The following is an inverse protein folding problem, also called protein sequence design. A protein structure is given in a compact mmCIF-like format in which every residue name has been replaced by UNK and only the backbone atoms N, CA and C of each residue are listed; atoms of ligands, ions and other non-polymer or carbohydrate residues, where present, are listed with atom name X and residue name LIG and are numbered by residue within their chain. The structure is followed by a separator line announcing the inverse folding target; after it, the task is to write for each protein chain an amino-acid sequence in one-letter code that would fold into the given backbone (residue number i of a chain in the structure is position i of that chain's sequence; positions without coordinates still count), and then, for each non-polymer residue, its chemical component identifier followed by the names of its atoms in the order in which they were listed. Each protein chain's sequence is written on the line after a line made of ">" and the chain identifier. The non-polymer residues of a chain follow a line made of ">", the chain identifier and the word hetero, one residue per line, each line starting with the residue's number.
data_IF_947122415246
#
_entry.id   IF_947122415246
#
_cell.length_a   1.000
_cell.length_b   1.000
_cell.length_c   1.000
_cell.angle_alpha   90.00
_cell.angle_beta   90.00
_cell.angle_gamma   90.00
#
_symmetry.space_group_name_H-M   'P 1'
#
loop_
_entity.id
_entity.type
_entity.pdbx_description
1 polymer ?
#
# COMPACT_ATOMS: atom_id res chain seq x y z
N UNK A 1 7.02 -29.05 -26.94
CA UNK A 1 7.42 -29.00 -25.41
C UNK A 1 7.44 -27.89 -24.91
N UNK A 2 5.88 -27.31 -24.83
CA UNK A 2 6.33 -25.79 -23.88
C UNK A 2 7.14 -26.07 -22.79
N UNK A 3 7.83 -24.97 -22.90
CA UNK A 3 8.97 -25.26 -21.61
C UNK A 3 7.96 -24.68 -20.66
N UNK A 4 7.60 -24.99 -19.72
CA UNK A 4 7.00 -24.77 -18.73
C UNK A 4 8.05 -23.69 -17.67
N UNK A 5 7.79 -22.33 -17.51
CA UNK A 5 8.86 -21.85 -16.01
C UNK A 5 8.03 -21.69 -14.88
N UNK A 6 8.77 -20.88 -13.74
CA UNK A 6 8.76 -20.49 -12.70
C UNK A 6 8.61 -18.91 -12.86
N UNK A 7 7.34 -18.13 -12.29
CA UNK A 7 6.67 -17.28 -12.14
C UNK A 7 7.06 -16.81 -10.50
N UNK A 8 7.92 -15.83 -10.05
CA UNK A 8 7.88 -15.52 -8.63
C UNK A 8 6.78 -13.65 -8.67
N UNK A 9 6.16 -14.11 -7.98
CA UNK A 9 5.20 -13.09 -8.06
C UNK A 9 5.40 -12.75 -6.02
N UNK A 10 6.15 -11.11 -6.22
CA UNK A 10 6.25 -10.52 -5.11
C UNK A 10 5.89 -9.12 -4.66
N UNK A 11 4.57 -8.58 -3.74
CA UNK A 11 4.32 -7.67 -3.63
C UNK A 11 3.39 -7.64 -2.39
N UNK A 12 2.76 -6.74 -2.14
CA UNK A 12 2.36 -6.68 -0.37
C UNK A 12 0.88 -7.37 -0.42
N UNK A 13 -0.17 -6.56 0.08
CA UNK A 13 -1.30 -7.26 0.11
C UNK A 13 -1.86 -7.54 -1.05
N UNK A 14 -1.32 -6.90 -2.93
CA UNK A 14 -1.91 -7.67 -3.74
C UNK A 14 -1.25 -8.87 -4.52
N UNK A 15 -0.30 -9.56 -3.72
CA UNK A 15 0.57 -11.07 -4.02
C UNK A 15 -0.97 -11.63 -4.56
N UNK A 16 -1.64 -12.18 -3.80
CA UNK A 16 -2.49 -13.40 -3.55
C UNK A 16 -3.38 -12.88 -5.12
N UNK A 17 -3.96 -11.98 -5.65
CA UNK A 17 -4.16 -11.37 -6.53
C UNK A 17 -3.94 -11.52 -7.80
N UNK A 18 -2.78 -10.89 -7.95
CA UNK A 18 -1.44 -10.93 -9.10
C UNK A 18 -1.61 -12.33 -9.41
N UNK A 19 -1.15 -13.33 -8.56
CA UNK A 19 -0.80 -14.45 -8.75
C UNK A 19 -1.86 -15.42 -9.36
N UNK A 20 -2.79 -15.25 -8.64
CA UNK A 20 -4.13 -16.22 -9.24
C UNK A 20 -4.60 -15.41 -10.56
N UNK A 21 -4.39 -14.30 -11.38
CA UNK A 21 -4.98 -14.00 -12.39
C UNK A 21 -3.88 -14.17 -13.70
N UNK A 22 -2.64 -14.81 -12.78
CA UNK A 22 -1.61 -14.85 -13.76
C UNK A 22 -1.57 -16.76 -14.01
N UNK A 23 -1.84 -17.41 -13.20
CA UNK A 23 -2.50 -18.79 -13.18
C UNK A 23 -3.58 -19.20 -13.74
N UNK A 24 -4.58 -18.47 -13.99
CA UNK A 24 -5.77 -18.08 -14.65
C UNK A 24 -4.97 -18.01 -16.08
N UNK A 25 -4.53 -16.89 -16.43
CA UNK A 25 -3.87 -16.63 -18.07
C UNK A 25 -2.58 -17.43 -18.34
N UNK A 26 -2.40 -18.05 -17.62
CA UNK A 26 -0.82 -19.03 -17.58
C UNK A 26 -0.67 -20.10 -17.28
N UNK A 27 -2.22 -20.92 -17.43
CA UNK A 27 -1.97 -22.23 -16.56
C UNK A 27 -0.94 -23.24 -16.83
N UNK A 28 -0.29 -23.37 -17.83
CA UNK A 28 1.63 -23.54 -17.80
C UNK A 28 2.55 -23.69 -17.17
N UNK A 29 2.31 -22.21 -16.42
CA UNK A 29 3.63 -21.79 -15.68
C UNK A 29 2.85 -22.28 -14.02
N UNK A 30 4.41 -22.80 -13.25
CA UNK A 30 4.49 -22.55 -12.01
C UNK A 30 4.32 -20.94 -11.58
N UNK A 31 3.32 -21.32 -10.22
CA UNK A 31 3.17 -19.27 -9.68
C UNK A 31 3.45 -19.54 -8.21
N UNK A 32 4.91 -18.90 -7.94
CA UNK A 32 4.89 -18.96 -6.49
C UNK A 32 4.44 -17.72 -5.86
N UNK A 33 4.54 -17.57 -4.81
CA UNK A 33 4.43 -16.11 -4.24
C UNK A 33 5.18 -16.13 -2.63
N UNK A 34 6.00 -14.42 -2.66
CA UNK A 34 6.80 -14.20 -2.02
C UNK A 34 5.91 -13.24 -0.98
N UNK A 35 6.52 -12.28 -0.36
CA UNK A 35 5.37 -10.94 0.60
C UNK A 35 6.97 -10.06 0.31
N UNK A 36 6.89 -9.25 -0.37
CA UNK A 36 7.88 -7.79 -0.72
C UNK A 36 8.78 -7.54 0.34
N UNK A 37 8.51 -7.71 1.69
CA UNK A 37 8.88 -7.05 2.45
C UNK A 37 10.57 -8.21 3.15
N UNK A 38 9.91 -9.60 2.64
CA UNK A 38 10.33 -10.58 3.08
C UNK A 38 11.94 -10.56 2.35
N UNK A 39 11.89 -9.92 1.12
CA UNK A 39 13.51 -9.13 0.19
C UNK A 39 13.98 -8.10 1.23
N UNK A 40 13.56 -6.95 1.92
CA UNK A 40 14.01 -6.16 2.79
C UNK A 40 14.81 -6.46 3.74
N UNK A 41 14.85 -8.11 4.40
CA UNK A 41 14.97 -8.38 5.50
C UNK A 41 16.31 -9.40 5.30
N UNK A 42 16.10 -10.01 4.02
CA UNK A 42 16.92 -10.80 3.29
C UNK A 42 18.31 -10.51 3.26
N UNK A 43 19.41 -11.40 3.73
CA UNK A 43 21.15 -10.76 2.41
C UNK A 43 21.08 -11.14 1.06
N UNK A 44 21.97 -10.59 0.46
CA UNK A 44 21.70 -10.42 -0.71
C UNK A 44 21.75 -12.01 -1.60
N UNK A 45 22.82 -13.00 -0.66
CA UNK A 45 22.90 -14.58 -1.07
C UNK A 45 21.72 -15.04 -0.66
N UNK A 46 20.79 -14.70 0.49
CA UNK A 46 19.33 -15.55 0.09
C UNK A 46 18.43 -15.07 -0.54
N UNK A 47 18.31 -13.61 -0.97
CA UNK A 47 17.91 -13.00 -2.51
C UNK A 47 17.69 -14.14 -3.56
N UNK A 48 19.61 -14.11 -3.94
CA UNK A 48 20.01 -14.72 -4.91
C UNK A 48 19.46 -16.15 -5.16
N UNK A 49 19.84 -17.06 -3.73
CA UNK A 49 19.36 -18.47 -3.83
C UNK A 49 17.77 -18.48 -4.04
N UNK A 50 16.76 -17.58 -4.21
CA UNK A 50 15.18 -17.76 -3.82
C UNK A 50 15.01 -17.56 -5.13
N UNK A 51 15.65 -16.73 -6.15
CA UNK A 51 15.86 -16.14 -7.12
C UNK A 51 16.58 -17.35 -8.12
N UNK A 52 17.51 -18.49 -7.65
CA UNK A 52 18.32 -19.11 -8.99
C UNK A 52 17.38 -20.15 -9.96
N UNK A 53 16.17 -20.36 -9.26
CA UNK A 53 15.54 -21.02 -10.14
C UNK A 53 13.99 -20.79 -10.98
N UNK A 54 14.06 -19.46 -10.78
CA UNK A 54 12.88 -18.24 -11.22
C UNK A 54 13.34 -17.88 -12.58
N UNK A 55 11.99 -17.98 -13.58
CA UNK A 55 12.63 -17.87 -15.06
C UNK A 55 11.78 -16.33 -14.52
N UNK A 56 10.82 -15.71 -14.02
CA UNK A 56 10.12 -14.48 -14.27
C UNK A 56 9.85 -14.15 -12.72
N UNK A 57 10.48 -12.65 -12.58
CA UNK A 57 9.97 -12.04 -10.79
C UNK A 57 9.45 -11.09 -11.24
N UNK A 58 8.38 -11.04 -10.67
CA UNK A 58 6.67 -10.00 -10.94
C UNK A 58 6.97 -9.50 -9.39
N UNK A 59 7.35 -7.80 -9.19
CA UNK A 59 7.46 -7.51 -8.14
C UNK A 59 7.32 -5.87 -7.76
N UNK A 60 6.60 -5.69 -6.40
CA UNK A 60 6.51 -4.56 -6.09
C UNK A 60 7.50 -3.79 -5.46
N UNK A 61 8.95 -4.75 -5.13
CA UNK A 61 9.55 -3.93 -3.99
C UNK A 61 10.21 -3.06 -5.22
N UNK A 62 10.47 -1.75 -4.85
CA UNK A 62 11.34 -0.63 -4.94
C UNK A 62 12.63 -0.64 -4.88
N UNK A 63 13.38 -1.25 -3.66
CA UNK A 63 14.56 -0.75 -3.54
C UNK A 63 15.54 -1.85 -4.92
N UNK A 64 15.93 -0.40 -5.50
CA UNK A 64 16.65 -1.10 -6.42
C UNK A 64 17.72 -1.93 -6.38
N UNK A 65 18.65 -2.18 -5.02
CA UNK A 65 19.73 -2.89 -4.92
C UNK A 65 19.33 -4.13 -4.68
N UNK A 66 18.17 -4.56 -4.13
CA UNK A 66 17.46 -5.86 -4.31
C UNK A 66 17.35 -6.49 -5.30
N UNK A 67 16.41 -5.13 -6.20
CA UNK A 67 16.30 -5.66 -7.75
C UNK A 67 16.86 -6.11 -8.54
N UNK A 68 18.22 -5.32 -8.24
CA UNK A 68 19.53 -5.63 -9.15
C UNK A 68 20.30 -6.94 -8.81
N UNK A 69 19.58 -7.89 -7.60
CA UNK A 69 20.06 -9.61 -7.49
C UNK A 69 19.50 -10.30 -8.51
N UNK A 70 17.93 -9.62 -9.13
CA UNK A 70 17.87 -10.04 -10.42
C UNK A 70 17.86 -10.24 -11.52
N UNK A 71 19.11 -9.61 -11.70
CA UNK A 71 19.63 -8.75 -13.11
C UNK A 71 19.87 -9.87 -14.01
N UNK A 72 19.80 -10.99 -13.21
CA UNK A 72 20.29 -12.28 -14.44
C UNK A 72 18.40 -13.12 -14.73
N UNK A 73 17.53 -12.45 -14.29
CA UNK A 73 16.15 -13.73 -14.62
C UNK A 73 15.47 -11.97 -15.46
N UNK A 74 13.97 -12.46 -15.60
CA UNK A 74 12.92 -11.12 -16.18
C UNK A 74 12.35 -10.72 -15.51
N UNK A 75 12.70 -9.80 -15.10
CA UNK A 75 12.00 -8.83 -13.71
C UNK A 75 11.03 -7.91 -14.48
N UNK A 76 10.02 -7.80 -13.98
CA UNK A 76 8.50 -7.34 -14.37
C UNK A 76 8.54 -6.40 -12.80
N UNK A 77 7.96 -4.83 -13.15
CA UNK A 77 8.19 -4.16 -11.55
C UNK A 77 6.79 -3.98 -11.89
N UNK A 78 5.60 -4.02 -11.28
CA UNK A 78 4.28 -3.72 -10.91
C UNK A 78 4.38 -2.52 -10.14
N UNK A 79 3.11 -1.58 -11.16
CA UNK A 79 3.26 0.02 -10.19
C UNK A 79 2.77 -0.42 -8.50
N UNK A 80 2.76 0.14 -7.74
CA UNK A 80 1.83 1.17 -6.54
C UNK A 80 0.34 1.35 -6.99
N UNK A 81 -0.45 0.42 -7.28
CA UNK A 81 -1.57 1.06 -7.51
C UNK A 81 -2.33 1.88 -5.71
N UNK A 82 -3.07 2.79 -6.03
CA UNK A 82 -3.64 4.02 -4.93
C UNK A 82 -4.65 4.32 -5.87
N UNK A 83 -5.86 4.13 -5.45
CA UNK A 83 -7.28 4.93 -5.41
C UNK A 83 -7.92 4.82 -4.55
N UNK A 84 -8.11 6.31 -3.99
CA UNK A 84 -8.09 6.52 -2.69
C UNK A 84 -9.87 7.37 -2.60
N UNK A 85 -10.36 7.17 -3.36
CA UNK A 85 -11.30 8.14 -4.10
C UNK A 85 -12.69 6.90 -3.57
N UNK A 86 -12.72 5.75 -3.46
CA UNK A 86 -13.59 4.89 -2.42
C UNK A 86 -13.34 5.07 -1.13
N UNK A 87 -12.47 5.65 -0.24
CA UNK A 87 -12.16 5.69 0.67
C UNK A 87 -11.18 6.57 1.63
N UNK A 88 -11.57 7.98 1.05
CA UNK A 88 -11.21 9.15 1.29
C UNK A 88 -11.00 9.66 2.71
N UNK A 89 -11.78 8.63 3.45
CA UNK A 89 -11.43 8.96 4.85
C UNK A 89 -10.29 8.14 5.71
N UNK A 90 -9.90 7.34 5.20
CA UNK A 90 -8.98 6.63 5.59
C UNK A 90 -7.50 7.48 5.72
N UNK A 91 -6.87 7.15 6.89
CA UNK A 91 -5.50 8.16 7.34
C UNK A 91 -4.61 6.57 8.22
N UNK A 92 -3.49 7.04 7.71
CA UNK A 92 -2.62 6.30 8.68
C UNK A 92 -2.21 7.51 9.69
N UNK A 93 -2.14 7.17 10.72
CA UNK A 93 -1.68 8.25 12.70
C UNK A 93 -0.39 7.55 12.84
N UNK A 94 0.20 8.49 12.96
CA UNK A 94 1.64 8.10 13.64
C UNK A 94 2.09 8.98 15.34
N UNK A 95 2.61 8.38 16.15
CA UNK A 95 3.17 8.80 17.26
C UNK A 95 4.23 10.37 16.82
N UNK A 96 4.58 10.72 18.26
CA UNK A 96 6.03 11.48 18.07
C UNK A 96 7.18 11.00 17.61
N UNK A 97 7.54 9.38 17.93
CA UNK A 97 8.48 9.07 17.54
C UNK A 97 8.09 8.44 16.03
N UNK A 98 6.92 8.49 15.62
CA UNK A 98 7.07 8.15 14.01
C UNK A 98 6.64 7.08 13.79
N UNK A 99 6.19 6.02 14.95
CA UNK A 99 5.19 4.93 15.01
C UNK A 99 3.80 4.95 14.37
N UNK A 100 3.90 4.58 13.77
CA UNK A 100 2.42 4.12 13.08
C UNK A 100 1.92 3.38 14.15
N UNK A 101 0.34 3.99 15.03
CA UNK A 101 -0.78 4.17 15.28
C UNK A 101 -1.32 2.89 15.11
N UNK A 102 -1.91 2.29 15.80
CA UNK A 102 -2.69 0.59 15.53
C UNK A 102 -3.91 0.94 15.90
N UNK A 103 -5.07 0.98 15.08
CA UNK A 103 -6.24 1.08 15.56
C UNK A 103 -7.37 -0.57 15.57
N UNK A 104 -8.58 -0.44 15.76
CA UNK A 104 -9.11 -1.94 15.88
C UNK A 104 -8.53 -2.84 15.04
N UNK A 105 -8.33 -4.14 15.68
CA UNK A 105 -8.19 -5.21 14.99
C UNK A 105 -6.51 -5.46 14.23
N UNK A 106 -5.48 -4.24 15.34
CA UNK A 106 -4.39 -4.10 14.77
C UNK A 106 -4.31 -3.59 13.43
N UNK A 107 -5.03 -3.23 12.93
CA UNK A 107 -5.34 -2.67 11.40
C UNK A 107 -4.32 -1.35 11.74
N UNK A 108 -3.47 -0.74 10.35
CA UNK A 108 -3.22 0.93 10.41
C UNK A 108 -3.98 1.85 10.18
N UNK A 109 -4.79 1.69 9.69
CA UNK A 109 -6.10 2.55 9.43
C UNK A 109 -7.24 3.13 10.27
N UNK A 110 -7.22 4.33 10.18
CA UNK A 110 -7.78 5.56 11.25
C UNK A 110 -8.86 6.01 10.19
N UNK A 111 -9.84 7.02 10.53
CA UNK A 111 -10.36 8.07 9.76
C UNK A 111 -10.05 9.02 10.33
N UNK A 112 -9.75 10.18 9.22
CA UNK A 112 -9.04 11.19 9.03
C UNK A 112 -10.15 12.35 9.86
N UNK A 113 -11.57 12.58 10.16
CA UNK A 113 -12.31 13.12 10.76
C UNK A 113 -12.40 12.94 12.16
N UNK A 114 -12.25 11.12 12.27
CA UNK A 114 -12.17 10.73 14.12
C UNK A 114 -10.76 11.26 14.61
N UNK A 115 -9.84 11.54 13.85
CA UNK A 115 -8.15 11.67 14.37
C UNK A 115 -8.69 12.98 14.53
N UNK A 116 -8.97 13.97 13.88
CA UNK A 116 -9.60 15.54 13.79
C UNK A 116 -9.91 15.54 15.36
N UNK A 117 -11.32 15.06 15.64
CA UNK A 117 -11.90 15.27 16.49
C UNK A 117 -11.55 14.65 17.82
N UNK A 118 -10.94 14.17 17.79
CA UNK A 118 -9.72 13.65 18.93
C UNK A 118 -8.46 14.72 19.36
N UNK A 119 -8.24 14.85 18.53
CA UNK A 119 -6.68 15.85 18.63
C UNK A 119 -8.06 17.13 18.96
N UNK A 120 -8.87 17.63 18.58
CA UNK A 120 -9.95 19.16 19.01
C UNK A 120 -10.44 18.85 20.19
N UNK A 121 -10.66 17.62 20.95
CA UNK A 121 -11.16 17.32 22.32
C UNK A 121 -13.20 17.54 22.19
N UNK A 122 -13.20 16.95 20.45
CA UNK A 122 -14.50 16.82 20.15
C UNK A 122 -15.16 15.67 20.51
N UNK A 123 -16.25 15.83 21.20
CA UNK A 123 -16.82 14.26 22.01
C UNK A 123 -17.55 13.45 20.87
N UNK A 124 -17.45 12.19 21.07
CA UNK A 124 -18.00 10.95 20.15
C UNK A 124 -18.89 11.99 19.29
N UNK A 125 -20.15 12.02 20.10
CA UNK A 125 -21.34 12.29 19.65
C UNK A 125 -21.81 13.81 18.16
N UNK A 126 -20.93 14.57 18.89
CA UNK A 126 -20.38 15.51 18.04
C UNK A 126 -19.75 15.04 16.64
N UNK A 127 -18.88 14.02 16.60
CA UNK A 127 -18.29 13.77 15.85
C UNK A 127 -19.04 13.51 15.10
N UNK A 128 -19.38 12.34 15.39
CA UNK A 128 -20.65 11.74 14.23
C UNK A 128 -21.73 12.60 13.21
N UNK A 129 -21.93 14.08 13.97
CA UNK A 129 -22.40 14.89 13.19
C UNK A 129 -21.40 15.82 11.79
N UNK A 130 -20.09 15.22 11.72
CA UNK A 130 -19.16 15.76 10.68
C UNK A 130 -19.31 15.07 9.45
N UNK A 131 -19.69 13.43 9.55
CA UNK A 131 -19.79 12.68 8.44
C UNK A 131 -20.77 13.13 7.37
N UNK A 132 -21.03 14.32 6.87
CA UNK A 132 -22.05 14.92 6.19
C UNK A 132 -21.23 15.33 4.62
N UNK A 133 -21.84 15.47 3.32
CA UNK A 133 -21.82 15.67 2.42
C UNK A 133 -21.00 17.29 2.27
N UNK A 134 -21.57 18.19 2.83
CA UNK A 134 -20.94 19.12 2.84
C UNK A 134 -19.81 19.16 3.48
N UNK A 135 -19.39 18.41 4.95
CA UNK A 135 -17.93 17.94 5.10
C UNK A 135 -16.93 17.53 4.32
N UNK A 136 -17.33 16.72 3.59
CA UNK A 136 -16.90 15.78 2.66
C UNK A 136 -16.65 16.55 1.21
N UNK A 137 -17.00 17.79 0.86
CA UNK A 137 -17.34 18.59 -0.01
C UNK A 137 -15.66 19.29 0.77
N UNK A 138 -15.85 20.04 1.81
CA UNK A 138 -14.86 20.89 2.23
C UNK A 138 -13.55 20.46 2.29
N UNK A 139 -13.49 19.08 2.30
CA UNK A 139 -12.19 18.46 2.68
C UNK A 139 -12.09 17.41 2.06
N UNK A 140 -12.49 18.01 0.12
CA UNK A 140 -12.35 17.91 -0.74
C UNK A 140 -12.36 15.91 -1.30
N UNK A 141 -13.13 15.27 -0.47
CA UNK A 141 -13.18 13.99 -0.78
C UNK A 141 -13.85 13.84 -2.06
N UNK A 142 -14.71 14.62 -2.24
CA UNK A 142 -15.88 14.22 -3.82
C UNK A 142 -14.49 14.76 -5.13
N UNK A 143 -14.01 15.25 -4.77
CA UNK A 143 -12.61 15.69 -5.65
C UNK A 143 -11.54 14.49 -6.03
N UNK A 144 -11.56 14.00 -5.08
CA UNK A 144 -10.73 12.82 -5.57
C UNK A 144 -10.90 11.66 -6.55
N UNK A 145 -11.86 11.54 -7.04
CA UNK A 145 -12.28 10.66 -8.36
C UNK A 145 -11.71 11.85 -9.49
N UNK A 146 -11.63 13.02 -9.98
CA UNK A 146 -10.82 13.52 -10.32
C UNK A 146 -9.73 13.73 -10.35
N UNK A 147 -9.25 13.82 -8.59
CA UNK A 147 -7.36 13.93 -8.57
C UNK A 147 -7.36 12.75 -7.60
N UNK A 148 -6.56 11.96 -7.81
CA UNK A 148 -6.78 10.79 -7.22
C UNK A 148 -5.01 11.30 -6.28
N UNK A 149 -5.14 10.76 -5.31
CA UNK A 149 -3.15 11.38 -4.49
C UNK A 149 -2.36 10.72 -5.18
N UNK A 150 -1.71 11.75 -5.47
CA UNK A 150 -0.33 11.71 -6.51
C UNK A 150 0.86 11.33 -5.22
N UNK A 151 1.58 10.71 -4.80
CA UNK A 151 2.16 9.79 -3.76
C UNK A 151 3.17 10.47 -2.64
N UNK A 152 3.00 12.07 -2.65
CA UNK A 152 4.13 12.99 -2.09
C UNK A 152 3.75 14.41 -1.62
N UNK A 153 2.38 14.22 -1.52
CA UNK A 153 1.49 15.61 -1.49
C UNK A 153 1.08 15.91 0.34
N UNK A 154 1.41 16.46 1.12
CA UNK A 154 1.16 17.17 2.55
C UNK A 154 -0.58 17.06 2.70
N UNK A 155 -1.46 16.64 1.58
CA UNK A 155 -2.45 16.72 1.49
C UNK A 155 -3.15 15.04 0.54
N UNK A 156 -2.33 13.74 0.61
CA UNK A 156 -2.17 12.56 0.38
C UNK A 156 -3.04 11.70 1.43
N UNK A 157 -3.91 10.31 0.62
CA UNK A 157 -4.42 9.87 1.96
C UNK A 157 -3.54 9.14 1.91
N UNK A 158 -2.06 9.03 1.66
CA UNK A 158 -0.03 8.74 1.62
C UNK A 158 0.30 9.48 2.56
N UNK A 159 -0.44 11.00 3.18
CA UNK A 159 -0.14 11.84 4.03
C UNK A 159 -0.24 11.49 5.26
N UNK A 160 1.41 11.62 5.76
CA UNK A 160 1.30 11.16 7.30
C UNK A 160 0.64 12.17 8.24
N UNK A 161 -0.73 12.39 8.83
CA UNK A 161 -0.63 13.25 10.17
C UNK A 161 0.07 13.48 10.97
N UNK A 162 1.20 14.24 11.12
CA UNK A 162 1.43 14.45 12.36
C UNK A 162 0.78 15.32 13.45
N UNK A 163 1.00 15.02 14.71
CA UNK A 163 0.43 15.30 15.31
C UNK A 163 0.27 17.01 15.62
N UNK A 164 0.80 17.82 14.53
CA UNK A 164 1.01 19.61 14.64
C UNK A 164 0.95 20.23 13.80
N UNK A 165 -0.11 19.53 12.91
CA UNK A 165 -0.51 20.23 11.58
C UNK A 165 -2.75 20.35 11.70
N UNK A 166 -2.91 21.91 11.95
CA UNK A 166 -3.65 22.26 12.12
C UNK A 166 -4.45 21.55 10.97
N UNK A 167 -6.14 20.63 11.04
CA UNK A 167 -6.93 21.58 10.10
C UNK A 167 -8.36 21.76 10.81
N UNK A 168 -8.93 22.96 9.80
CA UNK A 168 -10.35 23.33 10.60
C UNK A 168 -11.56 22.97 10.06
N UNK A 169 -12.46 22.11 10.48
CA UNK A 169 -13.62 21.76 9.38
C UNK A 169 -14.71 22.42 9.41
#
# INVERSE_FOLDING_TARGET
>A
MKNSGVILVSSNCMTAGIALSLKALLPDYEIETAHMRSFLDMSSHEVGQRLAHVDIWVTGVTDQSVVDLGAHIQTIRIPRLIFDAYHPDIAYARDAAGTLIKGVGDSEYHSAIVLWCYQNGVNPQQCTQLFTPETFARIGYVDRWRRPSRTSGPFSTSATWRLTTSFQP
#
